data_IF_960393273834
#
_entry.id   IF_960393273834
#
_cell.length_a   1.000
_cell.length_b   1.000
_cell.length_c   1.000
_cell.angle_alpha   90.00
_cell.angle_beta   90.00
_cell.angle_gamma   90.00
#
_symmetry.space_group_name_H-M   'P 1'
#
loop_
_entity.id
_entity.type
_entity.pdbx_description
1 polymer ?
#
# COMPACT_ATOMS: atom_id res chain seq x y z
N UNK A 1 8.89 26.29 -0.01
CA UNK A 1 8.88 27.55 -1.08
C UNK A 1 9.93 27.93 0.04
N UNK A 2 11.00 28.31 -0.13
CA UNK A 2 12.00 29.15 1.06
C UNK A 2 11.36 30.82 -0.04
N UNK A 3 11.37 31.76 0.94
CA UNK A 3 11.20 32.95 -0.07
C UNK A 3 11.91 34.34 0.86
N UNK A 4 12.65 34.89 0.27
CA UNK A 4 13.37 35.97 1.14
C UNK A 4 12.79 37.22 0.68
N UNK A 5 12.63 38.33 1.13
CA UNK A 5 11.93 39.36 0.99
C UNK A 5 12.78 40.31 -0.49
N UNK A 6 12.66 40.86 -1.17
CA UNK A 6 12.98 41.63 -1.96
C UNK A 6 13.02 42.60 -2.33
N UNK A 7 11.99 43.77 -0.95
CA UNK A 7 12.12 45.45 -0.81
C UNK A 7 10.79 45.73 -2.05
N UNK A 8 10.11 45.08 -2.12
CA UNK A 8 8.73 45.17 -2.91
C UNK A 8 7.31 44.21 -2.67
N UNK A 9 6.58 44.61 -2.31
CA UNK A 9 5.00 43.50 -1.63
C UNK A 9 4.42 43.24 -3.20
N UNK A 10 3.94 41.90 -3.22
CA UNK A 10 3.99 41.46 -4.32
C UNK A 10 1.91 41.60 -4.71
N UNK A 11 1.22 41.49 -3.50
CA UNK A 11 0.04 41.69 -3.19
C UNK A 11 -0.07 40.42 -3.57
N UNK A 12 -1.67 40.01 -3.00
CA UNK A 12 -1.95 38.76 -3.03
C UNK A 12 -2.27 37.91 -3.70
N UNK A 13 -2.15 38.36 -5.56
CA UNK A 13 -2.16 37.56 -6.51
C UNK A 13 -0.44 37.20 -6.94
N UNK A 14 0.09 38.21 -6.60
CA UNK A 14 1.40 37.92 -6.73
C UNK A 14 1.98 36.72 -6.10
N UNK A 15 1.96 36.97 -5.02
CA UNK A 15 1.77 35.37 -3.79
C UNK A 15 1.68 34.42 -4.30
N UNK A 16 0.51 34.65 -4.66
CA UNK A 16 -0.23 32.98 -5.02
C UNK A 16 0.37 32.34 -6.34
N UNK A 17 1.15 33.48 -7.48
CA UNK A 17 1.64 32.94 -8.33
C UNK A 17 3.01 32.39 -8.36
N UNK A 18 4.11 33.02 -7.01
CA UNK A 18 4.85 32.88 -6.62
C UNK A 18 5.33 31.48 -6.09
N UNK A 19 4.31 31.21 -5.06
CA UNK A 19 4.28 30.06 -4.66
C UNK A 19 4.03 28.98 -5.39
N UNK A 20 2.96 28.45 -5.71
CA UNK A 20 1.97 27.88 -6.53
C UNK A 20 2.62 27.77 -7.74
N UNK A 21 3.41 28.39 -8.40
CA UNK A 21 4.30 28.37 -10.16
C UNK A 21 5.54 27.87 -9.46
N UNK A 22 5.99 28.05 -7.92
CA UNK A 22 7.43 27.59 -7.65
C UNK A 22 7.13 26.09 -6.99
N UNK A 23 6.05 25.95 -6.71
CA UNK A 23 5.94 24.72 -6.23
C UNK A 23 5.36 23.32 -7.31
N UNK A 24 4.87 24.03 -8.53
CA UNK A 24 4.20 23.31 -9.29
C UNK A 24 5.41 22.71 -10.30
N UNK A 25 6.09 23.86 -10.50
CA UNK A 25 7.79 23.78 -11.62
C UNK A 25 8.37 22.47 -10.41
N UNK A 26 8.33 22.42 -9.62
CA UNK A 26 8.85 21.81 -8.66
C UNK A 26 8.13 19.94 -8.78
N UNK A 27 7.33 19.85 -8.70
CA UNK A 27 6.68 18.77 -9.16
C UNK A 27 6.42 18.15 -10.45
N UNK A 28 6.69 18.95 -11.34
CA UNK A 28 6.74 18.72 -12.82
C UNK A 28 7.82 18.36 -13.34
N UNK A 29 8.88 18.87 -12.92
CA UNK A 29 10.40 18.47 -12.87
C UNK A 29 10.56 17.13 -12.23
N UNK A 30 10.25 16.59 -11.20
CA UNK A 30 10.32 15.36 -9.85
C UNK A 30 9.76 14.31 -11.28
N UNK A 31 10.71 13.47 -10.24
CA UNK A 31 10.23 12.12 -10.82
C UNK A 31 8.94 11.57 -10.28
N UNK A 32 8.15 11.09 -10.84
CA UNK A 32 6.57 10.54 -10.84
C UNK A 32 6.61 9.25 -10.41
N UNK A 33 6.23 8.49 -9.48
CA UNK A 33 6.10 7.07 -9.15
C UNK A 33 4.47 6.81 -9.21
N UNK A 34 3.99 5.65 -9.69
CA UNK A 34 2.71 5.49 -9.53
C UNK A 34 1.94 5.49 -7.92
N UNK A 35 1.29 5.66 -8.08
CA UNK A 35 0.49 5.71 -6.83
C UNK A 35 -1.12 4.42 -6.84
N UNK A 36 -0.39 3.29 -5.97
CA UNK A 36 -0.85 2.33 -6.15
C UNK A 36 -1.76 1.89 -4.95
N UNK A 37 -3.38 1.89 -5.31
CA UNK A 37 -4.16 1.68 -3.88
C UNK A 37 -3.84 0.05 -3.55
N UNK A 38 -3.53 0.08 -2.30
CA UNK A 38 -3.88 -1.38 -1.48
C UNK A 38 -4.64 -1.44 -0.26
N UNK A 39 -5.50 -2.30 -0.15
CA UNK A 39 -5.91 -2.88 1.00
C UNK A 39 -4.85 -3.87 1.99
N UNK A 40 -5.32 -3.55 2.94
CA UNK A 40 -4.43 -4.52 4.17
C UNK A 40 -5.35 -5.49 3.94
N UNK A 41 -5.00 -7.13 4.12
CA UNK A 41 -5.22 -8.33 4.32
C UNK A 41 -4.76 -8.98 5.39
N UNK A 42 -5.33 -10.36 5.49
CA UNK A 42 -5.19 -11.07 6.52
C UNK A 42 -5.74 -12.51 6.39
N UNK A 43 -5.14 -13.26 6.47
CA UNK A 43 -5.19 -14.87 6.15
C UNK A 43 -4.40 -15.85 7.31
N UNK A 44 -4.87 -17.09 7.75
CA UNK A 44 -3.91 -17.62 8.63
C UNK A 44 -3.09 -19.24 7.30
N UNK A 45 -2.36 -19.86 7.62
CA UNK A 45 -2.30 -21.27 7.32
C UNK A 45 -1.10 -21.96 7.68
N UNK A 46 -1.51 -23.30 8.09
CA UNK A 46 -0.20 -24.72 8.49
C UNK A 46 0.77 -24.14 7.66
N UNK A 47 2.44 -24.63 8.86
CA UNK A 47 3.65 -24.71 8.59
C UNK A 47 3.45 -25.59 6.86
N UNK A 48 2.89 -26.64 6.48
CA UNK A 48 2.81 -27.08 5.30
C UNK A 48 2.56 -26.69 3.99
N UNK A 49 1.59 -25.47 4.34
CA UNK A 49 1.10 -24.51 3.23
C UNK A 49 1.70 -23.58 3.11
N UNK A 50 2.70 -23.14 4.41
CA UNK A 50 3.45 -21.46 4.50
C UNK A 50 4.66 -21.32 2.89
N UNK A 51 5.16 -22.36 2.83
CA UNK A 51 6.00 -22.18 1.74
C UNK A 51 5.69 -21.86 0.17
N UNK A 52 4.22 -22.23 -0.13
CA UNK A 52 3.30 -22.23 -0.98
C UNK A 52 2.99 -20.89 -1.03
N UNK A 53 2.45 -19.62 -0.26
CA UNK A 53 1.47 -18.58 0.01
C UNK A 53 2.95 -17.81 0.16
N UNK A 54 4.09 -18.29 0.61
CA UNK A 54 5.33 -17.45 0.76
C UNK A 54 6.17 -16.91 -0.61
N UNK A 55 5.84 -18.75 -1.46
CA UNK A 55 6.78 -18.07 -2.85
C UNK A 55 5.42 -17.23 -3.56
N UNK A 56 4.45 -17.24 -3.54
CA UNK A 56 2.76 -16.34 -4.47
C UNK A 56 3.07 -14.94 -4.18
N UNK A 57 3.08 -14.84 -2.31
CA UNK A 57 3.76 -13.45 -2.14
C UNK A 57 4.84 -12.97 -2.60
N UNK A 58 5.77 -13.47 -2.28
CA UNK A 58 6.79 -12.99 -3.35
C UNK A 58 7.15 -13.05 -5.23
N UNK A 59 6.72 -14.00 -5.79
CA UNK A 59 5.76 -13.40 -6.76
C UNK A 59 5.55 -12.52 -7.13
N UNK A 60 4.05 -11.94 -6.88
CA UNK A 60 3.76 -11.42 -6.95
C UNK A 60 4.06 -10.00 -6.32
N UNK A 61 5.20 -9.59 -5.93
CA UNK A 61 5.99 -8.62 -5.02
C UNK A 61 4.81 -7.88 -3.83
N UNK A 62 4.50 -8.64 -3.11
CA UNK A 62 3.42 -8.21 -2.45
C UNK A 62 3.79 -8.28 -0.99
N UNK A 63 3.83 -6.95 -0.75
CA UNK A 63 4.61 -6.56 1.11
C UNK A 63 3.50 -7.49 2.22
N UNK A 64 4.42 -7.92 3.23
CA UNK A 64 3.46 -9.12 3.74
C UNK A 64 4.70 -9.17 5.06
N UNK A 65 3.55 -9.33 6.15
CA UNK A 65 4.90 -9.59 7.17
C UNK A 65 3.98 -11.15 8.25
N UNK A 66 4.93 -11.94 8.25
CA UNK A 66 4.11 -13.49 8.58
C UNK A 66 4.51 -13.26 10.84
N UNK A 67 3.68 -13.74 11.10
CA UNK A 67 3.75 -14.45 12.95
C UNK A 67 3.69 -16.11 12.90
N UNK A 68 4.66 -16.20 13.52
CA UNK A 68 4.75 -18.16 13.72
C UNK A 68 3.54 -17.96 14.97
N UNK A 69 2.73 -18.82 15.25
CA UNK A 69 1.76 -19.67 15.87
C UNK A 69 1.97 -21.48 16.45
N UNK A 70 1.31 -21.32 17.72
CA UNK A 70 1.36 -23.26 17.60
C UNK A 70 0.86 -23.76 16.52
N UNK A 71 -0.09 -23.38 15.59
CA UNK A 71 -1.15 -23.96 15.04
C UNK A 71 -0.45 -23.65 13.18
N UNK A 72 0.09 -22.89 13.32
CA UNK A 72 0.88 -22.57 11.79
C UNK A 72 1.12 -20.81 11.70
N UNK A 73 0.95 -20.13 10.52
CA UNK A 73 1.25 -18.68 10.71
C UNK A 73 0.31 -17.91 10.11
N UNK A 74 0.64 -16.71 10.70
CA UNK A 74 -0.64 -15.59 10.36
C UNK A 74 0.16 -14.47 9.37
N UNK A 75 -0.83 -14.13 8.57
CA UNK A 75 -0.27 -13.33 7.54
C UNK A 75 -0.85 -11.77 7.54
N UNK A 76 -0.54 -11.07 7.69
CA UNK A 76 -0.26 -9.66 7.10
C UNK A 76 -0.03 -9.18 5.99
N UNK A 77 -0.89 -8.77 5.41
CA UNK A 77 -0.48 -8.39 4.05
C UNK A 77 -0.88 -6.85 3.23
N UNK A 78 -0.30 -6.46 2.00
CA UNK A 78 -1.13 -5.27 1.33
C UNK A 78 -1.09 -5.66 0.03
N UNK A 79 -1.90 -6.07 -0.41
CA UNK A 79 -2.71 -6.61 -1.92
C UNK A 79 -3.16 -5.08 -2.87
N UNK A 80 -3.11 -5.11 -3.67
CA UNK A 80 -3.69 -4.31 -5.09
C UNK A 80 -5.19 -5.09 -5.12
N UNK A 81 -5.98 -4.32 -5.08
CA UNK A 81 -7.45 -4.57 -5.59
C UNK A 81 -7.55 -5.56 -6.72
N UNK A 82 -7.00 -5.72 -7.50
CA UNK A 82 -7.12 -6.95 -8.45
C UNK A 82 -6.31 -8.09 -8.08
N UNK A 83 -5.50 -8.13 -6.95
CA UNK A 83 -4.94 -8.67 -6.72
C UNK A 83 -5.44 -9.99 -5.64
N UNK A 84 -6.73 -9.48 -5.02
CA UNK A 84 -7.51 -10.12 -3.96
C UNK A 84 -8.43 -11.16 -4.30
N UNK A 85 -9.22 -11.00 -4.96
CA UNK A 85 -9.93 -11.82 -5.41
C UNK A 85 -8.92 -13.18 -5.97
N UNK A 86 -8.14 -13.19 -7.14
CA UNK A 86 -7.33 -14.21 -7.39
C UNK A 86 -6.47 -15.24 -6.43
N UNK A 87 -6.15 -14.35 -4.84
CA UNK A 87 -5.43 -15.00 -4.07
C UNK A 87 -6.18 -15.60 -2.71
N UNK A 88 -7.40 -14.85 -2.91
CA UNK A 88 -8.83 -15.58 -2.01
C UNK A 88 -9.17 -16.80 -2.80
N UNK A 89 -9.18 -17.36 -3.86
CA UNK A 89 -9.33 -18.24 -4.43
C UNK A 89 -8.30 -19.49 -4.06
N UNK A 90 -6.95 -19.30 -4.48
CA UNK A 90 -5.36 -19.96 -3.94
C UNK A 90 -5.82 -20.06 -2.96
N UNK A 91 -5.88 -19.77 -1.38
CA UNK A 91 -6.50 -19.55 -0.62
C UNK A 91 -7.11 -20.87 0.03
N UNK A 92 -8.24 -20.94 -0.48
CA UNK A 92 -9.55 -21.64 -0.50
C UNK A 92 -9.21 -23.18 -1.17
N UNK A 93 -8.05 -23.13 -2.07
CA UNK A 93 -7.40 -24.20 -2.84
C UNK A 93 -6.61 -25.04 -1.78
N UNK A 94 -5.75 -23.89 -1.41
CA UNK A 94 -4.84 -24.78 -0.94
C UNK A 94 -5.18 -25.20 0.25
N UNK A 95 -5.98 -24.98 1.17
CA UNK A 95 -5.89 -24.84 2.40
C UNK A 95 -7.17 -25.86 2.59
N UNK A 96 -7.83 -26.08 1.09
CA UNK A 96 -9.19 -27.00 1.23
C UNK A 96 -10.34 -26.41 2.00
N UNK A 97 -10.41 -25.02 1.34
CA UNK A 97 -12.03 -24.38 2.42
C UNK A 97 -11.82 -24.10 3.84
N UNK A 98 -10.69 -24.17 4.15
CA UNK A 98 -10.44 -23.82 5.74
C UNK A 98 -10.76 -22.53 6.39
N UNK A 99 -9.67 -22.03 5.47
CA UNK A 99 -9.09 -20.43 5.69
C UNK A 99 -9.85 -19.34 4.85
N UNK A 100 -10.56 -18.61 4.71
CA UNK A 100 -10.58 -17.08 3.80
C UNK A 100 -9.42 -15.98 4.05
N UNK A 101 -9.29 -15.46 3.20
CA UNK A 101 -9.04 -13.66 3.18
C UNK A 101 -9.91 -12.91 3.79
N UNK A 102 -9.19 -12.13 4.71
CA UNK A 102 -10.05 -10.96 5.10
C UNK A 102 -9.49 -9.49 4.87
N UNK A 103 -10.60 -8.78 4.14
CA UNK A 103 -9.91 -7.97 4.38
C UNK A 103 -9.98 -6.63 5.54
N UNK A 104 -9.18 -6.08 5.91
CA UNK A 104 -9.02 -5.35 7.19
C UNK A 104 -9.25 -3.74 7.05
N UNK A 105 -10.66 -3.43 6.95
CA UNK A 105 -10.64 -2.32 6.78
C UNK A 105 -9.93 -0.90 8.32
N UNK A 106 -8.79 -0.16 7.83
CA UNK A 106 -8.08 0.87 8.81
C UNK A 106 -9.89 1.46 9.27
N UNK A 107 -9.54 1.62 10.54
CA UNK A 107 -10.52 2.92 11.29
C UNK A 107 -9.98 4.24 10.58
N UNK A 108 -10.53 5.17 9.79
CA UNK A 108 -10.26 6.17 9.67
C UNK A 108 -10.23 6.95 10.57
N UNK A 109 -8.72 7.46 11.27
CA UNK A 109 -8.70 8.62 12.08
C UNK A 109 -9.24 9.49 11.54
N UNK A 110 -10.28 10.21 11.74
CA UNK A 110 -11.10 11.46 11.42
C UNK A 110 -9.89 12.46 11.72
#
# INVERSE_FOLDING_TARGET
VNRWYGGIKLGTGGLVRAYGGCAGQCLLLAEKIELIEKKKVQFSCQFNEWAIFQYELNQQQIDYQEEYTAEGVQISALFQLHQIQPFALKIQDVTRGREQLKIIEEATDD
#
